data_IF_344918839786
#
_entry.id   IF_344918839786
#
_cell.length_a   1.000
_cell.length_b   1.000
_cell.length_c   1.000
_cell.angle_alpha   90.00
_cell.angle_beta   90.00
_cell.angle_gamma   90.00
#
_symmetry.space_group_name_H-M   'P 1'
#
loop_
_entity.id
_entity.type
_entity.pdbx_description
1 polymer ?
#
# COMPACT_ATOMS: atom_id res chain seq x y z
N UNK A 1 16.29 10.63 -0.34
CA UNK A 1 14.75 11.01 -0.17
C UNK A 1 14.05 9.71 0.87
N UNK A 2 13.65 10.16 1.40
CA UNK A 2 12.42 9.20 1.89
C UNK A 2 11.28 8.77 1.16
N UNK A 3 11.03 9.21 0.11
CA UNK A 3 9.84 9.34 -0.82
C UNK A 3 10.64 8.89 -2.29
N UNK A 4 12.13 7.72 -2.17
CA UNK A 4 12.55 7.63 -3.51
C UNK A 4 11.81 6.35 -3.95
N UNK A 5 12.21 5.85 -5.38
CA UNK A 5 11.74 4.49 -5.39
C UNK A 5 12.49 3.42 -4.75
N UNK A 6 11.58 2.43 -4.21
CA UNK A 6 12.18 1.05 -3.55
C UNK A 6 12.15 1.75 -1.86
N UNK A 7 11.95 3.03 -1.46
CA UNK A 7 11.32 3.42 -0.22
C UNK A 7 10.69 2.59 0.46
N UNK A 8 9.45 2.27 0.14
CA UNK A 8 8.28 1.56 0.58
C UNK A 8 8.74 0.37 1.25
N UNK A 9 10.08 -0.16 1.33
CA UNK A 9 10.48 -1.65 2.02
C UNK A 9 11.15 -1.60 3.10
N UNK A 10 11.28 0.11 3.26
CA UNK A 10 11.98 0.63 5.01
C UNK A 10 10.53 1.05 5.41
N UNK A 11 9.61 0.87 5.18
CA UNK A 11 8.12 2.05 5.77
C UNK A 11 7.79 0.41 7.14
N UNK A 12 7.15 0.65 8.09
CA UNK A 12 6.92 0.26 9.25
C UNK A 12 5.87 -0.51 9.05
N UNK A 13 5.74 -2.08 9.49
CA UNK A 13 4.23 -2.38 9.36
C UNK A 13 3.15 -1.85 10.58
N UNK A 14 1.49 -1.89 10.68
CA UNK A 14 0.77 -1.86 11.64
C UNK A 14 1.39 -1.91 12.84
N UNK A 15 1.60 -3.55 12.99
CA UNK A 15 1.70 -4.37 13.96
C UNK A 15 3.11 -4.22 14.31
N UNK A 16 3.45 -4.33 15.37
CA UNK A 16 4.63 -4.51 16.00
C UNK A 16 4.82 -5.68 17.22
N UNK A 17 5.92 -6.28 17.09
CA UNK A 17 6.11 -6.86 18.52
C UNK A 17 6.08 -6.96 19.79
N UNK A 18 5.80 -5.50 20.25
CA UNK A 18 5.48 -5.32 21.62
C UNK A 18 3.72 -5.26 21.67
N UNK A 19 3.45 -6.10 22.69
CA UNK A 19 1.95 -5.96 22.68
C UNK A 19 1.13 -4.97 22.97
N UNK A 20 0.01 -4.89 22.60
CA UNK A 20 -0.72 -3.35 22.59
C UNK A 20 -0.15 -2.18 21.91
N UNK A 21 0.52 -2.41 21.24
CA UNK A 21 1.59 -1.38 20.55
C UNK A 21 1.27 -1.56 18.60
N UNK A 22 0.74 -0.56 18.43
CA UNK A 22 0.03 -0.27 16.97
C UNK A 22 0.89 0.80 16.31
N UNK A 23 0.87 0.69 15.35
CA UNK A 23 1.71 1.93 14.28
C UNK A 23 0.61 2.40 13.28
N UNK A 24 0.69 3.56 13.34
CA UNK A 24 -0.25 4.38 11.88
C UNK A 24 0.56 5.87 11.69
N UNK A 25 -0.04 5.76 10.16
CA UNK A 25 1.05 7.30 10.23
C UNK A 25 1.31 7.42 8.22
N UNK A 26 1.92 7.84 7.88
CA UNK A 26 2.24 7.96 6.50
C UNK A 26 3.66 6.88 5.86
N UNK A 27 4.54 6.63 7.21
CA UNK A 27 5.58 5.99 7.11
C UNK A 27 4.96 4.26 7.36
N UNK A 28 3.93 4.46 8.02
CA UNK A 28 3.44 3.06 7.98
C UNK A 28 2.84 2.14 7.05
N UNK A 29 3.23 0.93 6.72
CA UNK A 29 2.72 0.13 4.99
C UNK A 29 0.84 -0.34 5.32
N UNK A 30 0.60 -0.14 4.15
CA UNK A 30 -0.88 -0.16 3.89
C UNK A 30 -1.05 -0.70 2.07
N UNK A 31 -2.13 -0.89 1.99
CA UNK A 31 -2.62 -1.73 0.51
C UNK A 31 -3.56 -0.58 0.12
N UNK A 32 -3.85 0.63 0.57
CA UNK A 32 -4.89 1.33 0.11
C UNK A 32 -3.84 2.27 -1.18
N UNK A 33 -2.57 2.14 -1.29
CA UNK A 33 -2.40 3.08 -3.01
C UNK A 33 -2.47 5.20 -2.23
N UNK A 34 -2.73 5.32 -1.11
CA UNK A 34 -2.50 6.59 -0.90
C UNK A 34 -1.26 7.24 -0.16
N UNK A 35 -1.24 8.69 0.07
CA UNK A 35 -0.02 8.90 0.49
C UNK A 35 -0.47 10.41 1.27
N UNK A 36 0.53 10.68 2.30
CA UNK A 36 0.28 12.42 2.98
C UNK A 36 -1.03 12.01 3.87
N UNK A 37 -2.37 13.28 3.88
CA UNK A 37 -3.16 13.38 5.02
C UNK A 37 -3.90 11.81 4.67
N UNK A 38 -4.59 11.69 3.66
CA UNK A 38 -5.06 10.21 3.33
C UNK A 38 -4.54 8.94 4.17
N UNK A 39 -3.30 8.81 3.96
CA UNK A 39 -2.64 7.71 4.44
C UNK A 39 -2.67 7.98 5.70
N UNK A 40 -2.61 8.97 6.22
CA UNK A 40 -2.23 8.94 7.83
C UNK A 40 -3.89 9.09 8.59
N UNK A 41 -4.52 9.31 7.64
CA UNK A 41 -5.91 8.99 8.10
C UNK A 41 -6.48 7.68 7.94
N UNK A 42 -6.14 6.57 7.24
CA UNK A 42 -6.41 5.45 6.55
C UNK A 42 -6.04 4.56 7.59
N UNK A 43 -4.52 5.05 7.92
CA UNK A 43 -3.78 4.06 8.54
C UNK A 43 -4.26 3.71 9.99
N UNK A 44 -4.48 5.32 10.41
CA UNK A 44 -5.16 5.55 11.87
C UNK A 44 -6.40 4.78 12.49
N UNK A 45 -7.39 4.36 10.91
CA UNK A 45 -8.25 3.43 11.45
C UNK A 45 -7.93 2.21 11.14
N UNK A 46 -7.26 1.90 10.11
CA UNK A 46 -6.31 0.22 10.33
C UNK A 46 -5.91 0.01 11.53
N UNK A 47 -5.28 0.90 12.11
CA UNK A 47 -4.73 0.71 13.39
C UNK A 47 -5.68 0.70 14.52
N UNK A 48 -6.56 1.57 15.08
CA UNK A 48 -7.80 1.13 15.58
C UNK A 48 -8.74 0.26 15.62
N UNK A 49 -8.83 -0.11 14.19
CA UNK A 49 -9.37 -1.82 13.82
C UNK A 49 -8.56 -2.88 14.44
N UNK A 50 -7.38 -2.77 14.58
CA UNK A 50 -6.49 -3.62 14.98
C UNK A 50 -6.76 -3.71 16.76
N UNK A 51 -6.69 -2.18 17.44
CA UNK A 51 -6.90 -2.19 18.68
C UNK A 51 -8.67 -3.30 18.61
N UNK A 52 -9.39 -2.40 18.51
CA UNK A 52 -11.14 -2.91 18.29
C UNK A 52 -11.10 -4.85 17.97
N UNK A 53 -9.96 -5.32 17.29
CA UNK A 53 -10.03 -6.92 17.01
C UNK A 53 -9.14 -7.74 18.67
N UNK A 54 -8.42 -6.82 18.89
CA UNK A 54 -7.66 -7.29 20.03
C UNK A 54 -8.19 -7.49 21.19
N UNK A 55 -9.16 -6.68 21.53
CA UNK A 55 -9.98 -6.28 22.58
C UNK A 55 -11.29 -7.04 22.68
N UNK A 56 -11.80 -7.33 21.50
CA UNK A 56 -13.56 -7.09 20.59
C UNK A 56 -14.59 -6.50 21.25
N UNK A 57 -13.76 -5.03 21.35
CA UNK A 57 -14.45 -4.27 21.75
C UNK A 57 -15.17 -3.06 21.06
N UNK A 58 -15.79 -2.40 20.55
CA UNK A 58 -16.21 -0.83 19.77
C UNK A 58 -16.75 -1.52 18.27
N UNK A 59 -16.73 -0.93 17.14
CA UNK A 59 -17.40 -1.14 15.90
C UNK A 59 -16.27 -0.66 15.00
N UNK A 60 -15.66 -1.36 14.11
CA UNK A 60 -14.49 -1.51 12.99
C UNK A 60 -15.32 -0.34 12.26
N UNK A 61 -14.35 1.11 12.19
CA UNK A 61 -14.37 1.76 11.06
C UNK A 61 -14.15 0.77 9.41
N UNK A 62 -15.13 1.62 8.80
CA UNK A 62 -14.98 1.04 7.01
C UNK A 62 -13.53 1.89 6.14
N UNK A 63 -13.06 0.55 5.71
CA UNK A 63 -11.38 1.54 4.91
C UNK A 63 -12.31 1.56 3.47
N UNK A 64 -12.94 2.93 3.21
CA UNK A 64 -12.96 3.13 1.57
C UNK A 64 -11.88 2.62 1.02
N UNK A 65 -12.08 1.96 -0.18
CA UNK A 65 -11.25 1.85 -1.76
C UNK A 65 -10.78 3.33 -2.34
N UNK A 66 -9.30 3.00 -2.54
CA UNK A 66 -9.49 4.27 -3.25
C UNK A 66 -10.07 4.19 -4.72
N UNK A 67 -10.44 5.08 -5.34
CA UNK A 67 -11.13 4.55 -6.47
C UNK A 67 -10.45 4.32 -7.50
N UNK A 68 -10.83 3.82 -8.84
CA UNK A 68 -10.57 3.16 -9.87
C UNK A 68 -9.47 4.27 -10.79
N UNK A 69 -8.67 4.09 -11.30
CA UNK A 69 -8.03 4.66 -12.59
C UNK A 69 -8.94 4.95 -13.76
N UNK A 70 -9.12 5.87 -14.35
CA UNK A 70 -9.63 5.96 -15.38
C UNK A 70 -9.66 4.94 -16.54
N UNK A 71 -10.67 4.88 -17.23
CA UNK A 71 -10.19 3.78 -18.32
C UNK A 71 -9.70 3.69 -19.29
N UNK A 72 -9.15 5.22 -19.45
CA UNK A 72 -7.96 5.40 -20.66
C UNK A 72 -6.99 5.25 -19.71
N UNK A 73 -6.26 5.21 -18.63
CA UNK A 73 -5.46 5.17 -17.53
C UNK A 73 -5.31 3.44 -17.64
N UNK A 74 -6.18 3.23 -17.62
CA UNK A 74 -6.17 1.38 -17.29
C UNK A 74 -5.98 0.92 -18.73
N UNK A 75 -6.47 1.53 -19.58
CA UNK A 75 -5.89 0.68 -20.41
C UNK A 75 -4.61 1.46 -21.35
N UNK A 76 -4.10 1.86 -20.73
CA UNK A 76 -2.82 2.64 -21.44
C UNK A 76 -0.94 1.74 -20.74
N UNK A 77 -1.80 1.54 -19.46
CA UNK A 77 -1.15 0.78 -18.11
C UNK A 77 -0.72 -0.88 -18.57
N UNK A 78 -2.17 -1.29 -19.06
CA UNK A 78 -2.08 -2.45 -19.64
C UNK A 78 -1.53 -2.68 -21.31
N UNK A 79 -1.62 -2.19 -22.15
CA UNK A 79 -0.86 -1.98 -23.06
C UNK A 79 0.69 -2.09 -22.78
N UNK A 80 1.04 -1.01 -21.85
CA UNK A 80 2.22 -0.90 -21.21
C UNK A 80 2.90 -2.35 -20.70
N UNK A 81 2.22 -2.64 -19.94
CA UNK A 81 2.95 -4.03 -19.20
C UNK A 81 2.55 -5.42 -20.42
N UNK A 82 2.03 -4.95 -21.38
CA UNK A 82 1.46 -6.17 -22.15
C UNK A 82 3.08 -6.34 -23.11
N UNK A 83 3.54 -4.88 -23.59
CA UNK A 83 4.60 -4.68 -24.02
C UNK A 83 5.92 -4.95 -23.26
N UNK A 84 5.53 -4.98 -22.10
CA UNK A 84 7.00 -5.05 -21.29
C UNK A 84 6.88 -6.60 -21.49
N UNK A 85 5.81 -7.40 -21.12
CA UNK A 85 5.99 -8.58 -21.01
C UNK A 85 6.50 -9.20 -22.10
N UNK A 86 6.17 -8.82 -23.32
CA UNK A 86 6.80 -9.23 -24.86
C UNK A 86 8.08 -9.09 -24.73
N UNK A 87 8.02 -7.99 -24.64
CA UNK A 87 9.88 -7.80 -24.65
C UNK A 87 11.23 -8.52 -24.11
N UNK A 88 10.20 -9.02 -22.83
CA UNK A 88 10.98 -9.76 -21.38
C UNK A 88 11.12 -11.14 -21.93
N UNK A 89 10.10 -11.59 -23.27
CA UNK A 89 9.89 -12.78 -24.02
C UNK A 89 10.73 -12.85 -24.58
N UNK A 90 11.14 -12.26 -25.59
CA UNK A 90 12.22 -12.40 -26.88
C UNK A 90 13.47 -11.41 -26.84
N UNK A 91 13.47 -10.19 -25.69
CA UNK A 91 15.09 -10.13 -25.50
C UNK A 91 15.95 -10.97 -24.31
N UNK A 92 16.86 -11.77 -24.89
CA UNK A 92 17.95 -12.63 -24.18
C UNK A 92 18.15 -11.54 -22.52
N UNK A 93 17.62 -12.28 -20.84
CA UNK A 93 18.53 -11.84 -20.13
C UNK A 93 20.22 -11.46 -20.16
N UNK A 94 20.70 -10.64 -20.68
CA UNK A 94 22.25 -10.27 -20.98
C UNK A 94 22.60 -9.92 -19.00
N UNK A 95 22.75 -11.15 -18.48
CA UNK A 95 23.84 -10.52 -17.16
C UNK A 95 24.85 -9.94 -17.67
N UNK A 96 24.47 -8.53 -17.21
CA UNK A 96 26.47 -7.68 -16.40
C UNK A 96 26.09 -7.87 -15.00
#
# INVERSE_FOLDING_TARGET
SHFAPGSYQHFLPAKTPIPNFYLSGDWVMNQHGSWSQEKAYVTGLEAANLVIDQFKQGKKAEIIPVEADEAHIQLARWLNRSVRTARELVVPKFSL
#
